data_IF_644828445943
#
_entry.id   IF_644828445943
#
_cell.length_a   1.000
_cell.length_b   1.000
_cell.length_c   1.000
_cell.angle_alpha   90.00
_cell.angle_beta   90.00
_cell.angle_gamma   90.00
#
_symmetry.space_group_name_H-M   'P 1'
#
loop_
_entity.id
_entity.type
_entity.pdbx_description
1 polymer ?
#
# COMPACT_ATOMS: atom_id res chain seq x y z
N UNK A 1 -8.08 10.63 -28.24
CA UNK A 1 -9.08 9.82 -27.96
C UNK A 1 -10.32 10.58 -27.68
N UNK A 2 -10.78 11.12 -27.13
CA UNK A 2 -12.19 11.61 -26.47
C UNK A 2 -13.00 12.91 -27.96
N UNK A 3 -11.83 13.53 -28.62
CA UNK A 3 -11.62 13.79 -29.31
C UNK A 3 -12.37 13.47 -31.16
N UNK A 4 -12.12 12.12 -30.74
CA UNK A 4 -12.41 10.80 -32.32
C UNK A 4 -10.87 11.40 -32.94
N UNK A 5 -9.61 11.66 -32.77
CA UNK A 5 -8.78 12.33 -33.46
C UNK A 5 -7.71 11.08 -33.50
N UNK A 6 -8.00 10.27 -32.67
CA UNK A 6 -6.99 8.76 -32.82
C UNK A 6 -7.87 7.59 -31.84
N UNK A 7 -7.51 6.46 -31.92
CA UNK A 7 -7.99 5.30 -31.20
C UNK A 7 -7.07 5.32 -30.08
N UNK A 8 -7.24 4.43 -28.44
CA UNK A 8 -6.44 4.17 -27.39
C UNK A 8 -5.59 3.35 -28.07
N UNK A 9 -5.36 2.63 -29.03
CA UNK A 9 -4.10 1.22 -29.79
C UNK A 9 -2.86 2.42 -30.38
N UNK A 10 -3.37 3.86 -30.71
CA UNK A 10 -2.87 4.42 -31.46
C UNK A 10 -1.77 5.92 -30.49
N UNK A 11 -2.34 5.70 -29.33
CA UNK A 11 -1.91 7.12 -28.22
C UNK A 11 -0.16 6.92 -28.16
N UNK A 12 0.13 7.24 -28.14
CA UNK A 12 1.92 7.60 -27.10
C UNK A 12 1.77 6.70 -25.81
N UNK A 13 1.74 5.76 -25.74
CA UNK A 13 1.71 4.96 -24.69
C UNK A 13 3.40 4.62 -23.64
N UNK A 14 4.46 4.02 -24.75
CA UNK A 14 5.57 4.09 -24.10
C UNK A 14 6.55 4.86 -25.28
N UNK A 15 7.65 5.26 -24.38
CA UNK A 15 8.86 5.88 -25.65
C UNK A 15 9.28 4.86 -26.48
N UNK A 16 9.18 3.18 -26.47
CA UNK A 16 9.14 2.55 -27.78
C UNK A 16 8.26 2.87 -28.40
N UNK A 17 6.93 2.84 -28.27
CA UNK A 17 6.08 3.42 -29.34
C UNK A 17 6.69 4.45 -30.30
N UNK A 18 7.18 5.75 -29.62
CA UNK A 18 7.72 6.73 -30.75
C UNK A 18 8.64 6.22 -31.74
N UNK A 19 10.00 5.56 -31.26
CA UNK A 19 10.61 5.12 -31.84
C UNK A 19 10.08 4.03 -33.18
N UNK A 20 9.38 3.01 -32.95
CA UNK A 20 8.82 2.02 -34.01
C UNK A 20 7.55 2.55 -34.64
N UNK A 21 6.77 3.69 -34.16
CA UNK A 21 6.12 4.49 -35.30
C UNK A 21 6.71 5.28 -36.36
N UNK A 22 8.04 6.09 -36.16
CA UNK A 22 8.38 7.28 -36.90
C UNK A 22 9.24 5.90 -37.66
N UNK A 23 9.82 5.10 -37.23
CA UNK A 23 10.40 4.01 -38.18
C UNK A 23 9.45 3.47 -39.60
N UNK A 24 8.72 2.94 -38.68
CA UNK A 24 7.36 2.75 -39.71
C UNK A 24 6.81 3.71 -40.62
N UNK A 25 7.16 5.08 -40.63
CA UNK A 25 6.77 6.13 -40.97
C UNK A 25 7.79 6.51 -42.04
N UNK A 26 9.14 5.87 -42.34
CA UNK A 26 9.91 6.50 -42.95
C UNK A 26 10.94 6.72 -42.26
N UNK A 27 10.79 7.32 -41.19
CA UNK A 27 11.80 8.33 -40.81
C UNK A 27 13.31 7.93 -40.03
N UNK A 28 14.51 8.39 -40.56
CA UNK A 28 15.29 7.48 -40.45
C UNK A 28 15.74 6.80 -39.04
N UNK A 29 16.24 5.27 -38.66
CA UNK A 29 15.88 5.20 -37.12
C UNK A 29 17.13 5.75 -35.90
N UNK A 30 17.78 6.44 -36.29
CA UNK A 30 18.89 7.36 -35.94
C UNK A 30 18.06 8.45 -35.20
N UNK A 31 17.38 8.98 -36.42
CA UNK A 31 16.76 10.50 -35.91
C UNK A 31 15.22 9.87 -35.08
N UNK A 32 14.95 8.88 -35.43
CA UNK A 32 13.75 8.27 -34.42
C UNK A 32 14.12 8.43 -33.33
N UNK A 33 14.89 7.58 -33.16
CA UNK A 33 15.77 7.30 -31.51
C UNK A 33 16.02 8.65 -30.68
N UNK A 34 16.41 9.46 -31.15
CA UNK A 34 16.92 10.84 -30.92
C UNK A 34 15.22 11.44 -30.54
N UNK A 35 14.64 11.42 -31.77
CA UNK A 35 13.13 12.20 -31.18
C UNK A 35 12.67 11.58 -30.15
N UNK A 36 13.07 10.13 -30.18
CA UNK A 36 12.11 9.34 -29.04
C UNK A 36 13.01 9.70 -27.15
N UNK A 37 14.05 9.65 -27.30
CA UNK A 37 14.99 10.28 -26.45
C UNK A 37 14.27 11.53 -25.96
N UNK A 38 14.67 12.49 -26.44
CA UNK A 38 13.91 13.95 -26.18
C UNK A 38 12.47 13.91 -25.73
N UNK A 39 11.72 13.42 -26.40
CA UNK A 39 10.15 13.38 -25.72
C UNK A 39 9.76 12.68 -24.28
N UNK A 40 10.45 11.65 -24.80
CA UNK A 40 10.67 10.78 -22.96
C UNK A 40 11.04 11.74 -21.81
N UNK A 41 12.11 12.38 -21.76
CA UNK A 41 12.50 13.10 -20.92
C UNK A 41 11.59 14.61 -20.98
N UNK A 42 10.67 14.29 -21.48
CA UNK A 42 9.98 16.03 -21.46
C UNK A 42 10.61 17.37 -21.92
N UNK A 43 11.70 16.90 -22.86
CA UNK A 43 12.69 18.06 -23.36
C UNK A 43 12.32 18.64 -24.75
N UNK A 44 10.98 17.79 -25.27
CA UNK A 44 10.61 17.85 -26.68
C UNK A 44 10.35 19.70 -27.26
N UNK A 45 9.77 20.48 -26.42
CA UNK A 45 9.92 21.94 -26.42
C UNK A 45 11.02 22.38 -26.39
N UNK A 46 11.90 21.97 -25.89
CA UNK A 46 13.41 22.76 -26.08
C UNK A 46 14.34 21.79 -27.23
N UNK A 47 14.11 20.77 -27.26
CA UNK A 47 15.29 20.38 -27.95
C UNK A 47 15.02 19.71 -29.32
N UNK A 48 13.80 19.55 -29.20
CA UNK A 48 12.92 19.17 -30.93
C UNK A 48 13.11 20.17 -31.85
N UNK A 49 14.52 20.11 -32.83
CA UNK A 49 14.74 21.22 -33.73
C UNK A 49 13.73 21.16 -35.21
N UNK A 50 13.13 21.81 -35.80
CA UNK A 50 12.36 22.17 -36.75
C UNK A 50 13.32 20.83 -37.87
N UNK A 51 14.29 20.65 -37.89
CA UNK A 51 14.70 19.28 -38.87
C UNK A 51 14.16 17.91 -38.52
N UNK A 52 13.90 17.84 -37.45
CA UNK A 52 13.22 16.91 -36.70
C UNK A 52 11.48 16.93 -37.07
N UNK A 53 10.79 18.11 -37.01
CA UNK A 53 10.01 17.79 -37.53
C UNK A 53 9.43 18.29 -38.75
N UNK A 54 10.28 18.43 -39.65
CA UNK A 54 10.10 18.25 -40.67
C UNK A 54 10.01 16.90 -41.03
N UNK A 55 11.29 16.31 -40.75
CA UNK A 55 11.62 14.98 -41.19
C UNK A 55 10.01 14.14 -40.45
N UNK A 56 9.54 14.20 -39.69
CA UNK A 56 8.16 13.70 -38.95
C UNK A 56 7.02 14.23 -40.17
N UNK A 57 6.64 15.33 -40.77
CA UNK A 57 5.86 15.69 -41.83
C UNK A 57 6.02 15.36 -43.09
N UNK A 58 7.29 14.92 -43.48
CA UNK A 58 7.97 14.69 -44.78
C UNK A 58 7.77 13.34 -44.75
N UNK A 59 7.25 11.96 -43.80
CA UNK A 59 7.10 11.00 -43.38
C UNK A 59 5.30 10.60 -43.36
N UNK A 60 4.75 11.64 -43.73
CA UNK A 60 3.30 11.58 -43.19
C UNK A 60 2.85 11.27 -41.89
N UNK A 61 3.65 12.01 -41.03
CA UNK A 61 3.50 11.93 -39.41
C UNK A 61 2.14 12.94 -38.98
N UNK A 62 0.95 12.59 -38.49
CA UNK A 62 0.09 13.35 -38.60
C UNK A 62 1.05 14.59 -37.35
N UNK A 63 -0.08 15.99 -37.60
CA UNK A 63 0.38 17.14 -36.61
C UNK A 63 0.16 17.01 -35.36
N UNK A 64 -1.17 16.03 -35.28
CA UNK A 64 -1.37 15.89 -33.63
C UNK A 64 -0.60 15.11 -32.68
N UNK A 65 0.52 14.35 -33.76
CA UNK A 65 1.42 13.63 -32.90
C UNK A 65 2.20 14.17 -32.62
N UNK A 66 3.14 15.52 -32.93
CA UNK A 66 4.20 16.14 -33.06
C UNK A 66 3.59 16.74 -31.67
N UNK A 67 2.44 17.32 -31.77
CA UNK A 67 1.72 18.19 -30.56
C UNK A 67 2.03 17.65 -29.11
N UNK A 68 1.36 16.27 -29.69
CA UNK A 68 1.44 15.09 -28.55
C UNK A 68 2.88 14.86 -27.75
N UNK A 69 3.81 14.22 -28.85
CA UNK A 69 5.18 14.55 -28.35
C UNK A 69 5.85 15.88 -27.22
N UNK A 70 4.81 17.14 -27.87
CA UNK A 70 5.67 18.32 -27.11
C UNK A 70 4.98 18.49 -25.56
N UNK A 71 4.08 18.27 -25.65
CA UNK A 71 3.59 17.64 -24.04
C UNK A 71 3.85 16.94 -23.42
N UNK A 72 4.26 15.54 -23.63
CA UNK A 72 4.41 14.42 -22.90
C UNK A 72 6.44 15.40 -21.57
N UNK A 73 5.83 15.17 -20.36
CA UNK A 73 7.02 15.41 -19.30
C UNK A 73 8.01 14.44 -18.88
N UNK A 74 7.36 13.23 -19.15
CA UNK A 74 8.38 11.78 -18.56
C UNK A 74 7.22 10.65 -19.21
N UNK A 75 8.13 9.60 -19.58
CA UNK A 75 7.45 8.63 -20.75
C UNK A 75 8.17 7.48 -20.13
N UNK A 76 7.33 6.08 -19.79
CA UNK A 76 8.16 5.14 -19.60
C UNK A 76 8.61 4.32 -20.94
N UNK A 77 9.99 3.36 -20.77
CA UNK A 77 10.17 2.04 -21.40
C UNK A 77 9.02 0.97 -21.39
N UNK A 78 8.60 0.87 -22.69
CA UNK A 78 7.47 -1.15 -22.48
C UNK A 78 8.16 -2.03 -21.86
N UNK A 79 9.67 -2.27 -21.10
CA UNK A 79 10.05 -2.97 -20.66
C UNK A 79 9.69 -2.70 -19.30
N UNK A 80 9.70 -1.53 -19.09
CA UNK A 80 9.40 -0.98 -17.38
C UNK A 80 7.96 -1.31 -17.09
N UNK A 81 7.13 -0.82 -17.89
CA UNK A 81 5.64 -1.01 -18.00
C UNK A 81 5.43 -2.64 -18.07
N UNK A 82 6.14 -3.38 -18.84
CA UNK A 82 6.10 -5.02 -18.84
C UNK A 82 5.89 -5.57 -17.28
N UNK A 83 6.86 -5.13 -16.92
CA UNK A 83 7.61 -5.82 -15.64
C UNK A 83 6.55 -5.49 -14.41
N UNK A 84 6.25 -4.33 -14.27
CA UNK A 84 5.14 -3.47 -13.38
C UNK A 84 4.02 -4.72 -13.65
N UNK A 85 3.08 -4.55 -14.62
CA UNK A 85 2.12 -4.94 -15.30
C UNK A 85 1.99 -6.42 -14.63
N UNK A 86 3.37 -7.20 -14.76
CA UNK A 86 3.43 -8.47 -14.70
C UNK A 86 3.19 -8.85 -13.52
N UNK A 87 3.76 -7.98 -12.48
CA UNK A 87 3.73 -7.88 -10.73
C UNK A 87 2.46 -7.86 -10.31
N UNK A 88 2.01 -6.92 -10.94
CA UNK A 88 0.39 -6.18 -10.51
C UNK A 88 -0.92 -7.23 -10.92
N UNK A 89 -0.22 -8.20 -12.67
CA UNK A 89 -1.58 -9.59 -12.35
C UNK A 89 -1.17 -10.38 -11.46
N UNK A 90 0.08 -10.60 -11.00
CA UNK A 90 0.45 -11.59 -9.87
C UNK A 90 -0.53 -11.54 -8.76
N UNK A 91 -0.42 -10.41 -7.90
CA UNK A 91 -0.64 -9.87 -7.12
C UNK A 91 -2.61 -9.90 -7.06
N UNK A 92 -2.88 -9.31 -8.13
CA UNK A 92 -4.35 -9.42 -8.60
C UNK A 92 -5.01 -10.80 -8.78
N UNK A 93 -4.14 -11.86 -9.16
CA UNK A 93 -4.26 -13.14 -8.68
C UNK A 93 -4.26 -13.63 -7.52
N UNK A 94 -3.66 -13.57 -6.45
CA UNK A 94 -3.81 -13.91 -5.29
C UNK A 94 -5.00 -13.12 -4.51
N UNK A 95 -5.07 -11.37 -5.16
CA UNK A 95 -6.40 -11.04 -4.37
C UNK A 95 -7.49 -11.61 -4.74
N UNK A 96 -8.11 -11.90 -6.11
CA UNK A 96 -9.11 -12.97 -6.45
C UNK A 96 -9.27 -14.43 -6.03
N UNK A 97 -8.15 -15.41 -5.16
CA UNK A 97 -8.08 -16.47 -5.18
C UNK A 97 -7.75 -16.63 -4.03
N UNK A 98 -7.11 -15.97 -3.34
CA UNK A 98 -6.32 -15.66 -1.93
C UNK A 98 -6.68 -14.61 -1.28
N UNK A 99 -7.65 -14.21 -0.84
CA UNK A 99 -7.70 -12.84 -0.27
C UNK A 99 -7.39 -12.79 0.72
N UNK A 100 -7.85 -13.33 1.49
CA UNK A 100 -7.26 -13.48 2.89
C UNK A 100 -5.75 -13.04 3.27
N UNK A 101 -4.99 -14.28 2.11
CA UNK A 101 -3.51 -14.42 2.55
C UNK A 101 -3.24 -12.53 1.60
N UNK A 102 -3.77 -12.14 0.62
CA UNK A 102 -3.60 -10.94 -0.09
C UNK A 102 -3.61 -9.93 0.77
N UNK A 103 -4.65 -9.58 1.59
CA UNK A 103 -4.71 -8.90 2.44
C UNK A 103 -4.22 -8.44 3.77
N UNK A 104 -3.67 -10.22 4.29
CA UNK A 104 -2.91 -10.31 5.48
C UNK A 104 -1.56 -10.01 5.28
N UNK A 105 -0.77 -10.05 3.68
CA UNK A 105 0.63 -9.48 3.26
C UNK A 105 0.61 -8.07 3.33
N UNK A 106 -1.05 -7.42 2.31
CA UNK A 106 -1.08 -6.00 1.81
C UNK A 106 -1.17 -5.39 3.30
N UNK A 107 -1.54 -5.73 4.59
CA UNK A 107 -1.25 -4.82 5.79
C UNK A 107 0.00 -5.14 6.77
N UNK A 108 0.17 -6.09 6.16
CA UNK A 108 1.69 -6.55 6.81
C UNK A 108 2.60 -5.70 6.18
N UNK A 109 2.94 -5.64 4.75
CA UNK A 109 3.64 -4.67 4.53
C UNK A 109 3.52 -3.01 3.84
N UNK A 110 2.12 -2.68 3.84
CA UNK A 110 1.49 -1.32 3.28
C UNK A 110 0.70 -1.02 4.61
N UNK A 111 0.22 -1.65 5.53
CA UNK A 111 -0.83 -1.35 6.32
C UNK A 111 -0.32 -0.57 7.56
N UNK A 112 0.93 0.46 6.99
CA UNK A 112 0.94 1.80 7.64
C UNK A 112 -0.05 2.71 8.12
N UNK A 113 -0.01 3.22 9.46
CA UNK A 113 -1.08 4.37 9.94
C UNK A 113 -2.51 3.62 9.96
N UNK A 114 -2.69 2.52 10.15
CA UNK A 114 -4.59 1.89 10.47
C UNK A 114 -5.07 2.67 11.90
N UNK A 115 -6.08 2.81 11.44
CA UNK A 115 -6.54 3.09 12.64
C UNK A 115 -7.72 1.96 13.22
N UNK A 116 -6.60 1.24 13.87
CA UNK A 116 -7.85 -0.42 14.29
C UNK A 116 -9.07 -0.14 15.29
N UNK A 117 -8.97 1.37 16.18
CA UNK A 117 -10.10 1.51 17.06
C UNK A 117 -11.29 1.33 15.74
N UNK A 118 -11.27 2.14 14.43
CA UNK A 118 -12.27 2.23 13.38
C UNK A 118 -12.37 0.78 12.97
N UNK A 119 -11.32 0.09 12.62
CA UNK A 119 -11.61 -1.33 12.25
C UNK A 119 -12.67 -2.53 12.90
N UNK A 120 -11.89 -2.56 14.35
CA UNK A 120 -12.46 -3.08 15.26
C UNK A 120 -13.99 -3.09 15.66
N UNK A 121 -14.16 -1.61 15.69
CA UNK A 121 -15.83 -1.03 15.41
C UNK A 121 -16.83 -1.56 14.27
N UNK A 122 -16.34 -2.22 13.09
CA UNK A 122 -16.66 -2.62 12.22
C UNK A 122 -16.56 -1.46 10.66
N UNK A 123 -17.32 -2.49 9.63
CA UNK A 123 -17.13 -1.90 8.73
C UNK A 123 -18.08 -0.03 8.53
N UNK A 124 -19.15 -0.39 9.16
CA UNK A 124 -19.55 1.42 9.54
C UNK A 124 -18.73 2.30 9.92
N UNK A 125 -18.45 1.71 10.93
CA UNK A 125 -16.98 2.79 11.35
C UNK A 125 -16.10 3.21 10.49
N UNK A 126 -15.45 2.26 9.88
CA UNK A 126 -14.39 1.90 8.81
C UNK A 126 -15.27 3.71 7.47
N UNK A 127 -16.27 2.89 7.29
CA UNK A 127 -16.75 4.11 6.20
C UNK A 127 -17.43 4.97 6.68
N UNK A 128 -17.70 5.63 7.90
CA UNK A 128 -17.48 6.96 8.58
C UNK A 128 -16.44 8.05 8.89
N UNK A 129 -15.40 6.94 9.47
CA UNK A 129 -13.99 7.26 8.75
C UNK A 129 -13.13 8.32 7.86
N UNK A 130 -13.82 7.20 7.08
CA UNK A 130 -13.75 7.51 5.33
C UNK A 130 -14.27 8.90 4.87
N UNK A 131 -15.43 9.01 5.42
CA UNK A 131 -15.94 10.16 4.79
C UNK A 131 -15.63 11.23 5.77
N UNK A 132 -15.32 10.92 6.67
CA UNK A 132 -14.47 12.68 7.74
C UNK A 132 -13.37 12.55 6.59
N UNK A 133 -12.22 11.46 6.44
CA UNK A 133 -11.25 11.91 5.66
C UNK A 133 -11.42 12.85 4.21
N UNK A 134 -12.29 12.29 3.93
CA UNK A 134 -12.49 12.56 2.55
C UNK A 134 -12.99 14.03 2.38
N UNK A 135 -13.77 14.23 3.70
CA UNK A 135 -14.11 15.91 3.61
C UNK A 135 -12.90 16.82 3.58
N UNK A 136 -11.62 16.09 4.61
CA UNK A 136 -11.04 17.12 5.15
C UNK A 136 -10.13 17.33 3.74
N UNK A 137 -9.85 16.14 2.56
CA UNK A 137 -9.06 16.10 1.56
C UNK A 137 -9.47 17.40 0.72
N UNK A 138 -10.98 17.13 0.82
CA UNK A 138 -11.74 18.19 -0.35
C UNK A 138 -11.42 19.83 -0.01
N UNK A 139 -11.23 19.45 1.73
CA UNK A 139 -10.88 21.17 2.17
C UNK A 139 -9.16 21.51 1.91
N UNK A 140 -8.44 20.38 1.95
CA UNK A 140 -6.78 20.76 1.55
C UNK A 140 -6.56 20.74 3.05
N UNK A 141 -7.31 19.83 4.16
CA UNK A 141 -6.76 20.11 5.73
C UNK A 141 -6.45 19.14 5.90
N UNK A 142 -6.11 18.08 5.09
CA UNK A 142 -5.80 16.39 5.22
C UNK A 142 -4.08 16.36 5.26
N UNK A 143 -3.80 16.12 6.17
CA UNK A 143 -2.13 15.97 6.39
C UNK A 143 -1.99 14.49 5.57
N UNK A 144 -0.81 14.34 4.78
CA UNK A 144 -0.33 13.11 4.01
C UNK A 144 -0.63 11.63 4.79
N UNK A 145 -0.39 11.50 6.06
CA UNK A 145 -0.36 10.37 7.19
C UNK A 145 -2.33 10.41 6.96
N UNK A 146 -3.29 11.12 6.80
CA UNK A 146 -4.60 11.26 6.56
C UNK A 146 -4.86 10.90 5.57
N UNK A 147 -4.19 11.06 4.29
CA UNK A 147 -4.70 10.59 2.80
C UNK A 147 -4.37 9.01 2.78
N UNK A 148 -3.08 9.03 3.69
CA UNK A 148 -2.11 7.43 3.36
C UNK A 148 -3.16 6.47 3.97
N UNK A 149 -3.96 6.85 5.48
CA UNK A 149 -4.68 6.42 6.29
C UNK A 149 -6.36 6.18 5.31
N UNK A 150 -6.43 6.91 4.76
CA UNK A 150 -7.74 6.73 3.78
C UNK A 150 -7.88 6.15 3.20
N UNK A 151 -6.18 5.97 1.80
CA UNK A 151 -6.32 4.92 0.96
C UNK A 151 -5.93 3.35 1.55
N UNK A 152 -5.51 3.79 2.92
CA UNK A 152 -5.48 2.11 3.63
C UNK A 152 -7.01 1.42 4.32
N UNK A 153 -7.69 2.37 4.73
CA UNK A 153 -9.29 2.21 4.89
C UNK A 153 -9.76 2.11 3.48
N UNK A 154 -9.57 1.98 2.56
CA UNK A 154 -10.18 2.26 1.29
C UNK A 154 -10.15 0.41 1.10
N UNK A 155 -9.06 -0.31 1.28
CA UNK A 155 -8.76 -1.39 1.16
C UNK A 155 -9.36 -1.90 2.32
N UNK A 156 -9.05 -1.92 3.29
CA UNK A 156 -9.86 -2.28 4.71
C UNK A 156 -11.84 -2.43 4.47
N UNK A 157 -12.07 -1.34 4.06
CA UNK A 157 -13.54 -1.29 3.30
C UNK A 157 -13.58 -2.58 2.37
N UNK A 158 -13.17 -2.48 1.75
CA UNK A 158 -13.55 -3.74 0.48
C UNK A 158 -13.18 -5.11 1.01
N UNK A 159 -11.93 -5.40 1.96
CA UNK A 159 -11.72 -6.38 2.58
C UNK A 159 -13.23 -6.62 3.94
N UNK A 160 -13.44 -6.12 4.60
CA UNK A 160 -14.96 -6.35 5.15
C UNK A 160 -15.95 -6.75 4.16
N UNK A 161 -15.76 -5.98 2.81
CA UNK A 161 -17.28 -6.16 2.09
C UNK A 161 -17.13 -7.65 1.41
N UNK A 162 -15.92 -7.92 1.74
CA UNK A 162 -15.99 -9.15 0.68
C UNK A 162 -15.53 -10.60 2.33
N UNK A 163 -16.17 -10.05 3.24
CA UNK A 163 -16.27 -10.95 4.29
C UNK A 163 -15.51 -11.24 4.84
N UNK A 164 -13.88 -10.83 4.62
CA UNK A 164 -12.97 -11.04 5.53
C UNK A 164 -12.89 -10.37 6.84
N UNK A 165 -12.40 -11.18 7.71
CA UNK A 165 -12.66 -10.61 9.21
C UNK A 165 -11.18 -10.34 9.64
N UNK A 166 -11.12 -9.17 11.05
CA UNK A 166 -10.12 -8.83 11.88
C UNK A 166 -10.27 -9.66 12.90
N UNK A 167 -9.54 -10.51 13.59
CA UNK A 167 -9.41 -10.88 14.47
C UNK A 167 -8.51 -9.74 16.02
N UNK A 168 -9.17 -9.19 16.67
CA UNK A 168 -8.57 -8.12 18.07
C UNK A 168 -6.91 -8.86 18.32
N UNK A 169 -6.04 -8.25 18.91
CA UNK A 169 -4.78 -8.54 19.50
C UNK A 169 -5.07 -9.37 20.38
N UNK A 170 -4.15 -10.39 20.20
CA UNK A 170 -4.26 -11.87 21.69
C UNK A 170 -2.66 -11.61 21.84
N UNK A 171 -2.38 -11.55 23.04
CA UNK A 171 -1.10 -11.58 23.87
C UNK A 171 -0.11 -13.03 23.50
N UNK A 172 -1.31 -13.87 23.04
CA UNK A 172 -0.60 -15.40 22.95
C UNK A 172 -0.07 -15.69 21.19
N UNK A 173 -1.25 -15.45 20.55
CA UNK A 173 -1.15 -15.45 19.12
C UNK A 173 -0.81 -14.34 18.20
N UNK A 174 -0.51 -13.16 18.65
CA UNK A 174 -0.25 -12.11 17.90
C UNK A 174 1.07 -12.06 17.59
N UNK A 175 1.81 -11.59 16.57
CA UNK A 175 2.97 -11.08 15.95
C UNK A 175 3.34 -9.49 16.47
N UNK A 176 4.63 -9.48 16.62
CA UNK A 176 5.34 -7.69 17.01
C UNK A 176 4.99 -7.09 15.44
N UNK A 177 4.67 -7.58 14.10
CA UNK A 177 4.41 -6.64 12.68
C UNK A 177 3.52 -7.75 11.87
N UNK A 178 3.58 -9.03 11.56
CA UNK A 178 2.43 -9.84 11.06
C UNK A 178 1.33 -9.79 10.98
N UNK A 179 0.63 -9.58 9.99
CA UNK A 179 -0.77 -9.66 9.87
C UNK A 179 -1.15 -11.40 9.99
N UNK A 180 -1.10 -11.92 10.45
CA UNK A 180 -1.00 -13.56 10.58
C UNK A 180 -2.85 -13.90 10.51
N UNK A 181 -2.88 -15.62 9.53
CA UNK A 181 -3.97 -15.65 9.15
C UNK A 181 -4.74 -16.54 10.10
N UNK A 182 -5.63 -16.68 10.97
CA UNK A 182 -6.13 -17.45 12.12
C UNK A 182 -7.73 -17.77 11.67
N UNK A 183 -7.75 -19.36 11.34
CA UNK A 183 -9.20 -19.61 10.94
C UNK A 183 -9.80 -19.13 10.01
N UNK A 184 -8.93 -18.24 8.63
CA UNK A 184 -9.59 -17.47 7.84
C UNK A 184 -9.83 -16.38 7.85
N UNK A 185 -9.73 -15.78 9.35
CA UNK A 185 -9.37 -14.32 9.47
C UNK A 185 -8.02 -13.38 9.69
N UNK A 186 -8.16 -12.61 9.79
CA UNK A 186 -7.14 -11.93 10.25
C UNK A 186 -6.89 -11.07 11.55
N UNK A 187 -5.45 -11.85 12.28
CA UNK A 187 -4.73 -11.42 13.69
C UNK A 187 -4.35 -10.39 13.45
N UNK A 188 -4.44 -9.10 14.54
CA UNK A 188 -4.23 -7.44 14.12
C UNK A 188 -2.52 -8.06 15.39
N UNK A 189 -1.35 -7.32 14.83
CA UNK A 189 -0.03 -7.95 15.23
C UNK A 189 -0.19 -6.62 16.13
N UNK A 190 0.75 -6.52 17.26
CA UNK A 190 1.27 -5.74 18.82
C UNK A 190 1.73 -4.31 17.74
N UNK A 191 2.32 -4.42 17.00
CA UNK A 191 2.07 -3.01 16.40
C UNK A 191 0.89 -2.18 15.99
N UNK A 192 0.05 -2.54 15.52
CA UNK A 192 -1.13 -1.83 14.67
C UNK A 192 -1.81 -1.69 16.30
N UNK A 193 -1.98 -1.37 17.32
CA UNK A 193 -1.80 -1.22 18.74
C UNK A 193 -1.14 -0.06 19.05
N UNK A 194 -2.55 1.46 18.75
CA UNK A 194 -2.39 2.56 19.32
C UNK A 194 -1.45 3.07 20.83
N UNK A 195 -0.61 3.15 20.54
CA UNK A 195 0.59 3.35 21.76
C UNK A 195 1.55 2.28 22.01
N UNK A 196 1.53 1.17 21.62
CA UNK A 196 2.35 -0.08 20.68
C UNK A 196 3.73 0.68 19.74
N UNK A 197 4.51 1.18 20.33
CA UNK A 197 5.77 1.66 19.38
C UNK A 197 6.74 0.04 19.04
N UNK A 198 7.18 -0.06 17.62
CA UNK A 198 7.92 -1.36 17.16
C UNK A 198 8.80 -2.11 17.77
N UNK A 199 9.34 -1.49 19.13
CA UNK A 199 10.20 -2.09 19.91
C UNK A 199 9.38 -2.71 21.00
N UNK A 200 8.07 -2.01 21.54
CA UNK A 200 7.39 -2.75 22.84
C UNK A 200 6.54 -4.05 22.02
N UNK A 201 6.10 -3.72 20.84
CA UNK A 201 5.82 -5.01 19.82
C UNK A 201 6.31 -6.08 19.85
N UNK A 202 7.88 -5.63 19.50
CA UNK A 202 8.83 -6.97 19.77
C UNK A 202 9.34 -7.54 20.63
N UNK A 203 9.31 -6.93 21.96
CA UNK A 203 9.48 -7.20 23.37
C UNK A 203 8.25 -8.28 23.49
N UNK A 204 6.78 -7.56 23.46
CA UNK A 204 5.64 -8.59 23.71
C UNK A 204 5.74 -9.88 22.91
N UNK A 205 5.65 -10.21 21.49
CA UNK A 205 5.99 -11.15 20.87
C UNK A 205 7.41 -11.80 21.80
N UNK A 206 8.67 -11.21 22.01
CA UNK A 206 9.51 -11.95 22.72
C UNK A 206 9.30 -12.58 23.95
N UNK A 207 8.73 -11.97 24.54
CA UNK A 207 8.28 -12.41 26.04
C UNK A 207 7.71 -13.66 26.14
N UNK A 208 7.01 -13.77 24.43
CA UNK A 208 6.14 -15.25 25.11
C UNK A 208 7.15 -16.35 23.92
N UNK A 209 7.79 -16.09 23.91
CA UNK A 209 8.68 -17.27 23.57
C UNK A 209 9.74 -17.33 24.67
N UNK A 210 9.96 -16.95 25.51
CA UNK A 210 11.09 -16.86 26.59
C UNK A 210 11.43 -18.01 27.41
N UNK A 211 10.36 -19.27 27.42
CA UNK A 211 10.22 -20.45 28.01
C UNK A 211 9.80 -20.69 29.66
N UNK A 212 9.09 -19.32 29.74
CA UNK A 212 8.70 -19.62 31.36
C UNK A 212 7.00 -19.90 30.76
N UNK A 213 6.65 -19.75 29.67
CA UNK A 213 5.15 -20.38 29.84
C UNK A 213 4.28 -19.44 29.65
N UNK A 214 2.81 -19.87 30.02
CA UNK A 214 2.19 -18.66 30.03
C UNK A 214 1.87 -17.72 30.93
N UNK A 215 1.74 -16.13 30.61
CA UNK A 215 1.39 -15.59 31.81
C UNK A 215 0.41 -15.35 32.76
N UNK A 216 1.09 -15.18 34.25
CA UNK A 216 0.19 -15.53 35.48
C UNK A 216 -0.18 -14.76 36.07
N UNK A 217 -0.23 -13.11 35.21
CA UNK A 217 -0.81 -12.20 35.54
C UNK A 217 -0.30 -11.04 34.18
N UNK A 218 -0.70 -9.73 34.38
CA UNK A 218 -0.73 -8.65 33.91
C UNK A 218 0.62 -8.15 34.37
N UNK A 219 0.73 -7.97 35.87
CA UNK A 219 2.11 -7.55 36.20
C UNK A 219 3.30 -8.63 35.58
N UNK A 220 3.00 -9.77 35.59
CA UNK A 220 4.34 -10.76 34.92
C UNK A 220 4.28 -10.99 33.40
N UNK A 221 3.61 -10.15 32.77
CA UNK A 221 3.35 -9.91 31.14
C UNK A 221 4.41 -8.60 30.91
N UNK A 222 3.96 -7.57 32.06
CA UNK A 222 4.47 -6.40 32.16
C UNK A 222 6.24 -6.33 32.42
N UNK A 223 6.31 -7.49 33.49
CA UNK A 223 7.59 -7.49 33.47
C UNK A 223 8.25 -8.40 32.60
N UNK A 224 8.01 -9.35 31.95
CA UNK A 224 8.20 -9.98 31.15
C UNK A 224 9.14 -9.62 29.88
N UNK A 225 7.48 -8.98 29.41
CA UNK A 225 7.45 -8.20 27.88
C UNK A 225 8.83 -6.66 28.54
N UNK A 226 8.66 -6.37 29.79
CA UNK A 226 9.69 -4.77 30.16
C UNK A 226 9.20 -3.77 29.16
N UNK A 227 7.59 -3.72 29.37
CA UNK A 227 6.63 -2.92 28.71
C UNK A 227 6.29 -1.61 29.32
N UNK A 228 5.91 -0.57 28.87
CA UNK A 228 5.41 1.27 29.69
C UNK A 228 3.98 0.29 29.87
N UNK A 229 3.32 0.97 31.34
CA UNK A 229 1.73 0.85 31.24
C UNK A 229 1.19 1.48 30.57
N UNK A 230 1.57 2.01 29.43
CA UNK A 230 0.64 2.82 28.37
C UNK A 230 0.39 2.14 27.37
N UNK A 231 1.32 0.53 27.33
CA UNK A 231 1.34 -0.75 26.37
C UNK A 231 0.32 -1.29 26.97
N UNK A 232 0.84 -1.52 28.30
CA UNK A 232 -0.85 -2.58 28.90
C UNK A 232 -2.03 -1.86 29.43
N UNK A 233 -2.18 -0.45 28.97
CA UNK A 233 -3.42 -0.19 29.36
C UNK A 233 -3.87 -0.14 27.64
N UNK A 234 -3.36 0.08 26.58
CA UNK A 234 -3.18 -0.06 25.29
C UNK A 234 -3.99 -1.74 25.30
N UNK A 235 -3.28 -2.84 25.44
CA UNK A 235 -3.88 -4.38 25.37
C UNK A 235 -4.79 -4.84 26.47
N UNK A 236 -5.37 -3.67 27.37
CA UNK A 236 -6.49 -3.63 28.17
C UNK A 236 -7.48 -3.27 27.21
N UNK A 237 -7.56 -2.09 26.74
CA UNK A 237 -8.47 -1.43 25.95
C UNK A 237 -9.04 -2.56 24.34
N UNK A 238 -8.02 -3.14 24.12
CA UNK A 238 -7.75 -3.79 22.81
C UNK A 238 -8.72 -5.49 23.10
N UNK A 239 -8.86 -5.65 24.44
CA UNK A 239 -9.39 -6.95 25.23
C UNK A 239 -8.35 -8.14 25.26
N UNK A 240 -7.31 -7.88 25.25
CA UNK A 240 -6.05 -8.58 24.99
C UNK A 240 -6.03 -9.54 25.77
N UNK A 241 -6.06 -9.01 27.11
CA UNK A 241 -6.10 -9.69 28.75
C UNK A 241 -7.30 -10.12 29.46
N UNK A 242 -8.14 -10.17 28.83
CA UNK A 242 -9.42 -10.06 29.81
C UNK A 242 -9.33 -12.27 30.22
N UNK A 243 -8.48 -13.05 29.65
CA UNK A 243 -8.48 -14.50 30.41
C UNK A 243 -7.12 -14.33 31.65
N UNK A 244 -6.70 -12.94 31.84
CA UNK A 244 -4.96 -12.91 32.80
C UNK A 244 -5.33 -12.15 33.75
N UNK A 245 -5.11 -12.88 34.70
CA UNK A 245 -5.33 -11.88 36.26
C UNK A 245 -4.32 -10.80 36.15
N UNK A 246 -5.04 -9.56 37.05
CA UNK A 246 -4.49 -8.69 37.37
C UNK A 246 -3.33 -8.79 38.12
N UNK A 247 -3.05 -9.68 39.43
CA UNK A 247 -2.16 -9.82 39.60
C UNK A 247 -1.88 -11.02 40.51
N UNK A 248 -0.52 -11.38 40.59
CA UNK A 248 -0.29 -12.88 41.14
C UNK A 248 -0.71 -13.07 42.32
N UNK A 249 -1.97 -13.67 43.42
CA UNK A 249 -1.95 -13.38 44.55
C UNK A 249 -1.19 -14.63 45.45
N UNK A 250 -0.72 -15.42 44.68
CA UNK A 250 0.40 -16.48 45.41
C UNK A 250 1.93 -16.31 44.85
N UNK A 251 3.21 -15.93 45.37
CA UNK A 251 3.85 -16.12 45.09
C UNK A 251 4.55 -17.57 45.50
N UNK A 252 4.95 -18.48 44.46
CA UNK A 252 5.70 -20.05 44.99
C UNK A 252 6.90 -20.12 45.66
N UNK A 253 7.54 -18.94 46.36
CA UNK A 253 8.51 -19.00 47.03
C UNK A 253 7.80 -18.41 48.39
N UNK A 254 6.98 -18.46 48.63
CA UNK A 254 6.71 -18.29 50.19
C UNK A 254 5.75 -19.77 50.24
N UNK A 255 6.18 -20.61 49.90
CA UNK A 255 6.03 -21.90 50.62
C UNK A 255 6.94 -22.77 51.38
#
# INVERSE_FOLDING_TARGET
IDNGTCTISDVIGTRDSIMTYLIHKGVEPSMAFKIMEITRKGKAKKLLTDEHKAAMRANNVPEWYIDSCLKIKYMFPKAHAAAYVIAAMRLAWYKLYYPVEYYATYMTVRGEDLDTVSIMAGQEAVKNKMKYLKTKMNMKEATAKEENMFTSLQVVNEMMARGVQFLPVDVYNSDAKVYHIEDGKIRLPFSALGGCGGVAAEQLAAARDDGEGKYLSVEDLRRRASVSKTVIEALEAAGALEDIPKTTQISLFDM
#
